data_IF_079433367582
#
_entry.id   IF_079433367582
#
_cell.length_a   1.000
_cell.length_b   1.000
_cell.length_c   1.000
_cell.angle_alpha   90.00
_cell.angle_beta   90.00
_cell.angle_gamma   90.00
#
_symmetry.space_group_name_H-M   'P 1'
#
loop_
_entity.id
_entity.type
_entity.pdbx_description
1 polymer ?
#
# COMPACT_ATOMS: atom_id res chain seq x y z
N UNK A 1 -13.36 32.66 0.97
CA UNK A 1 -12.92 31.98 -0.38
C UNK A 1 -13.96 30.31 -0.15
N UNK A 2 -14.72 29.60 -1.82
CA UNK A 2 -14.90 29.14 -1.53
C UNK A 2 -13.64 27.77 -2.37
N UNK A 3 -13.17 27.27 -1.06
CA UNK A 3 -12.17 25.98 -1.64
C UNK A 3 -12.98 24.91 -2.39
N UNK A 4 -13.02 25.04 -3.50
CA UNK A 4 -13.41 24.09 -4.57
C UNK A 4 -12.83 22.53 -4.67
N UNK A 5 -13.09 21.59 -3.62
CA UNK A 5 -12.90 20.37 -3.97
C UNK A 5 -12.34 19.69 -5.33
N UNK A 6 -10.76 19.78 -5.53
CA UNK A 6 -10.42 19.09 -7.17
C UNK A 6 -11.21 18.10 -7.26
N UNK A 7 -11.90 18.34 -9.04
CA UNK A 7 -12.41 16.75 -8.93
C UNK A 7 -11.84 15.86 -9.45
N UNK A 8 -12.07 14.53 -9.07
CA UNK A 8 -11.38 13.09 -9.12
C UNK A 8 -10.14 12.85 -10.28
N UNK A 9 -11.06 13.64 -11.82
CA UNK A 9 -9.99 13.68 -13.02
C UNK A 9 -8.69 14.67 -12.82
N UNK A 10 -9.00 15.33 -12.12
CA UNK A 10 -7.87 16.51 -12.08
C UNK A 10 -6.82 15.82 -11.07
N UNK A 11 -6.76 14.95 -9.99
CA UNK A 11 -5.95 14.36 -9.18
C UNK A 11 -5.48 13.28 -9.25
N UNK A 12 -6.35 12.68 -10.72
CA UNK A 12 -6.08 11.19 -11.20
C UNK A 12 -4.96 12.30 -12.22
N UNK A 13 -4.95 13.43 -12.66
CA UNK A 13 -3.97 13.58 -14.48
C UNK A 13 -2.86 14.55 -13.05
N UNK A 14 -3.18 14.66 -12.29
CA UNK A 14 -2.11 15.57 -11.51
C UNK A 14 -0.87 14.36 -11.03
N UNK A 15 -1.64 13.00 -10.77
CA UNK A 15 -0.53 11.44 -10.34
C UNK A 15 0.13 10.99 -11.50
N UNK A 16 -0.58 11.00 -12.34
CA UNK A 16 0.31 10.69 -13.71
C UNK A 16 1.37 11.43 -14.12
N UNK A 17 0.80 12.80 -14.02
CA UNK A 17 2.10 13.58 -14.27
C UNK A 17 3.30 13.67 -13.35
N UNK A 18 3.03 13.60 -11.66
CA UNK A 18 3.88 13.22 -11.14
C UNK A 18 4.71 11.90 -11.19
N UNK A 19 4.27 11.01 -11.55
CA UNK A 19 4.76 9.68 -11.63
C UNK A 19 5.59 9.65 -13.29
N UNK A 20 5.11 10.65 -13.71
CA UNK A 20 6.08 10.90 -15.27
C UNK A 20 7.14 11.53 -15.41
N UNK A 21 7.20 12.36 -14.07
CA UNK A 21 8.28 13.19 -13.79
C UNK A 21 9.65 12.30 -12.78
N UNK A 22 9.29 11.94 -11.95
CA UNK A 22 9.55 10.85 -10.84
C UNK A 22 10.60 10.22 -11.95
N UNK A 23 9.97 9.06 -13.05
CA UNK A 23 10.66 8.67 -14.16
C UNK A 23 11.53 9.37 -15.21
N UNK A 24 11.34 10.48 -15.39
CA UNK A 24 12.14 11.38 -16.03
C UNK A 24 13.51 12.21 -15.43
N UNK A 25 13.26 12.49 -14.01
CA UNK A 25 14.24 13.20 -12.94
C UNK A 25 14.84 12.09 -11.76
N UNK A 26 14.96 10.86 -12.89
CA UNK A 26 16.22 10.22 -11.95
C UNK A 26 17.76 10.94 -11.85
N UNK A 27 17.77 11.74 -12.17
CA UNK A 27 19.24 12.35 -12.03
C UNK A 27 19.41 13.19 -10.60
N UNK A 28 20.59 13.01 -10.40
CA UNK A 28 21.06 13.56 -8.75
C UNK A 28 20.70 14.99 -8.55
N UNK A 29 20.56 15.81 -9.58
CA UNK A 29 20.25 17.59 -9.51
C UNK A 29 18.44 17.76 -9.30
N UNK A 30 17.61 16.72 -9.26
CA UNK A 30 16.23 17.03 -9.17
C UNK A 30 15.98 15.75 -7.66
N UNK A 31 16.55 15.29 -6.96
CA UNK A 31 16.62 14.67 -5.42
C UNK A 31 15.20 15.93 -5.00
N UNK A 32 15.54 16.87 -4.66
CA UNK A 32 14.73 17.34 -3.91
C UNK A 32 13.73 17.70 -4.20
N UNK A 33 13.50 18.30 -5.50
CA UNK A 33 12.04 18.16 -6.04
C UNK A 33 11.40 16.95 -6.51
N UNK A 34 11.95 15.61 -6.35
CA UNK A 34 11.25 14.78 -6.02
C UNK A 34 10.94 14.42 -4.83
N UNK A 35 11.49 14.41 -3.60
CA UNK A 35 11.14 14.67 -2.05
C UNK A 35 9.79 15.36 -1.77
N UNK A 36 10.04 17.29 -2.87
CA UNK A 36 8.74 17.33 -2.07
C UNK A 36 7.71 17.11 -3.09
N UNK A 37 7.73 16.26 -4.03
CA UNK A 37 6.78 15.63 -4.88
C UNK A 37 5.92 14.37 -4.01
N UNK A 38 7.02 13.93 -3.23
CA UNK A 38 6.45 12.70 -2.52
C UNK A 38 5.31 13.02 -1.63
N UNK A 39 5.04 14.10 -0.42
CA UNK A 39 3.95 14.26 0.49
C UNK A 39 3.06 15.04 -0.10
N UNK A 40 3.00 15.42 -1.72
CA UNK A 40 1.58 16.11 -2.42
C UNK A 40 1.28 14.58 -3.82
N UNK A 41 2.11 14.02 -3.38
CA UNK A 41 1.60 12.15 -3.95
C UNK A 41 0.80 11.57 -3.22
N UNK A 42 1.27 11.32 -1.59
CA UNK A 42 0.94 11.11 -0.95
C UNK A 42 -0.97 11.67 -0.42
N UNK A 43 -0.49 12.79 0.07
CA UNK A 43 -2.47 13.32 -0.21
C UNK A 43 -3.16 13.27 -1.28
N UNK A 44 -2.96 13.42 -2.56
CA UNK A 44 -3.63 13.43 -3.77
C UNK A 44 -4.24 11.82 -3.87
N UNK A 45 -3.18 10.47 -3.67
CA UNK A 45 -3.46 9.37 -3.16
C UNK A 45 -4.86 9.20 -2.34
N UNK A 46 -4.21 9.85 -1.20
CA UNK A 46 -5.57 9.70 -0.06
C UNK A 46 -6.56 10.17 -0.67
N UNK A 47 -6.95 11.30 -1.20
CA UNK A 47 -7.96 11.81 -1.55
C UNK A 47 -8.32 11.09 -2.60
N UNK A 48 -7.75 10.66 -3.60
CA UNK A 48 -8.53 10.04 -4.37
C UNK A 48 -8.88 8.65 -3.62
N UNK A 49 -8.49 7.96 -3.33
CA UNK A 49 -9.06 6.79 -2.26
C UNK A 49 -9.65 6.86 -1.23
N UNK A 50 -9.69 7.84 -0.29
CA UNK A 50 -10.54 7.86 1.12
C UNK A 50 -11.56 8.84 0.12
N UNK A 51 -11.36 9.92 -0.37
CA UNK A 51 -12.60 10.67 -0.27
C UNK A 51 -13.21 10.64 -1.42
N UNK A 52 -12.71 9.79 -2.85
CA UNK A 52 -13.66 10.30 -4.29
C UNK A 52 -14.06 8.95 -4.87
N UNK A 53 -13.01 7.42 -3.70
CA UNK A 53 -13.77 6.58 -4.16
C UNK A 53 -13.70 5.56 -5.86
N UNK A 54 -12.54 6.69 -6.11
CA UNK A 54 -12.13 5.84 -7.74
C UNK A 54 -12.02 4.70 -7.63
N UNK A 55 -12.98 4.30 -8.74
CA UNK A 55 -13.04 3.25 -9.38
C UNK A 55 -12.12 2.24 -10.26
N UNK A 56 -11.35 2.79 -10.68
CA UNK A 56 -10.43 2.56 -12.08
C UNK A 56 -9.41 3.37 -11.93
N UNK A 57 -8.17 2.50 -11.14
CA UNK A 57 -6.96 3.27 -10.39
C UNK A 57 -5.89 2.70 -9.94
N UNK A 58 -5.82 1.32 -11.24
CA UNK A 58 -4.71 0.66 -11.66
C UNK A 58 -3.51 1.12 -11.67
N UNK A 59 -3.54 2.11 -12.27
CA UNK A 59 -2.50 3.23 -12.45
C UNK A 59 -1.95 4.25 -11.66
N UNK A 60 -2.65 4.40 -9.96
CA UNK A 60 -2.64 5.77 -9.60
C UNK A 60 -1.26 5.18 -8.06
N UNK A 61 -1.06 3.96 -8.24
CA UNK A 61 0.18 3.60 -7.28
C UNK A 61 1.46 2.94 -7.83
N UNK A 62 1.45 3.90 -9.56
CA UNK A 62 2.61 3.73 -10.26
C UNK A 62 3.65 4.84 -9.90
N UNK A 63 3.21 5.89 -8.70
CA UNK A 63 4.38 6.67 -8.67
C UNK A 63 5.13 6.35 -7.32
N UNK A 64 4.16 5.20 -6.77
CA UNK A 64 5.54 4.45 -5.58
C UNK A 64 6.43 3.74 -6.59
N UNK A 65 5.98 2.69 -7.47
CA UNK A 65 6.39 1.83 -8.24
C UNK A 65 8.07 2.70 -8.75
N UNK A 66 7.65 3.78 -9.87
CA UNK A 66 8.44 4.88 -10.46
C UNK A 66 9.60 5.37 -8.66
N UNK A 67 9.12 6.19 -7.87
CA UNK A 67 9.91 6.10 -7.02
C UNK A 67 10.64 5.37 -6.13
N UNK A 68 10.48 3.72 -6.28
CA UNK A 68 11.13 2.88 -5.88
C UNK A 68 12.33 2.19 -6.75
N UNK A 69 11.85 2.24 -8.01
CA UNK A 69 12.83 2.37 -8.96
C UNK A 69 13.78 3.26 -8.95
N UNK A 70 13.76 4.02 -8.70
CA UNK A 70 14.66 5.41 -8.85
C UNK A 70 15.42 5.25 -7.47
N UNK A 71 16.90 5.29 -7.79
CA UNK A 71 17.79 5.25 -6.98
C UNK A 71 18.06 5.89 -5.91
N UNK A 72 16.94 6.54 -5.53
CA UNK A 72 17.16 7.76 -4.58
C UNK A 72 16.49 7.20 -3.10
N UNK A 73 17.58 6.38 -2.65
CA UNK A 73 17.41 5.65 -1.18
C UNK A 73 17.26 7.36 -0.25
N UNK A 74 17.65 8.14 -0.29
CA UNK A 74 17.81 8.87 1.01
C UNK A 74 16.19 9.68 0.68
N UNK A 75 15.25 9.67 -0.15
CA UNK A 75 14.30 10.27 -0.29
C UNK A 75 13.08 9.02 0.63
N UNK A 76 13.18 8.05 -0.33
CA UNK A 76 12.55 6.66 -0.39
C UNK A 76 12.33 6.89 1.24
N UNK A 77 13.92 7.06 2.14
CA UNK A 77 13.81 6.31 3.28
C UNK A 77 13.48 7.72 4.22
N UNK A 78 13.60 8.96 3.51
CA UNK A 78 12.51 10.26 4.54
C UNK A 78 11.20 9.73 4.65
N UNK A 79 10.70 9.32 3.75
CA UNK A 79 9.13 9.15 3.49
C UNK A 79 8.64 7.85 3.46
N UNK A 80 8.93 6.80 4.07
CA UNK A 80 8.83 5.52 4.09
C UNK A 80 7.77 5.42 4.87
N UNK A 81 7.70 6.01 5.82
CA UNK A 81 6.60 5.69 6.97
C UNK A 81 5.13 6.13 6.62
N UNK A 82 5.35 7.37 5.41
CA UNK A 82 4.35 7.68 4.96
C UNK A 82 3.53 7.06 3.89
N UNK A 83 4.67 6.63 2.96
CA UNK A 83 4.25 5.86 1.87
C UNK A 83 3.11 4.39 2.50
N UNK A 84 4.32 3.76 3.46
CA UNK A 84 3.87 2.67 3.66
C UNK A 84 2.38 2.67 4.89
N UNK A 85 2.12 4.12 5.84
CA UNK A 85 0.68 4.36 5.84
C UNK A 85 -0.32 4.36 4.90
N UNK A 86 -0.33 5.34 3.71
CA UNK A 86 -1.07 5.48 2.92
C UNK A 86 -1.44 4.22 2.23
N UNK A 87 0.23 2.93 1.77
CA UNK A 87 -0.67 1.53 0.87
C UNK A 87 -1.25 1.09 2.07
N UNK A 88 -1.05 0.84 3.36
CA UNK A 88 -1.70 0.64 4.45
C UNK A 88 -3.24 0.82 4.37
N UNK A 89 -3.59 1.85 4.20
CA UNK A 89 -4.93 2.58 4.33
C UNK A 89 -5.68 1.97 3.09
N UNK A 90 -4.86 1.96 2.19
CA UNK A 90 -5.72 1.39 0.74
C UNK A 90 -6.38 0.18 1.15
N UNK A 91 -4.67 -0.63 1.29
CA UNK A 91 -4.95 -2.43 0.77
C UNK A 91 -6.09 -2.70 2.23
N UNK A 92 -6.02 -2.28 3.30
CA UNK A 92 -7.29 -2.13 4.54
C UNK A 92 -8.81 -2.07 4.51
N UNK A 93 -8.55 -1.28 3.38
CA UNK A 93 -10.27 -0.76 3.16
C UNK A 93 -11.22 -1.79 2.64
N UNK A 94 -12.42 -1.71 3.58
CA UNK A 94 -13.41 -2.97 3.27
C UNK A 94 -14.17 -1.92 2.86
N UNK A 95 -14.52 -0.92 2.14
CA UNK A 95 -15.27 -0.54 1.42
C UNK A 95 -16.01 -0.79 0.11
N UNK A 96 -16.87 -1.44 -0.22
CA UNK A 96 -17.58 -2.06 -1.41
C UNK A 96 -17.27 -0.92 -2.85
N UNK A 97 -17.63 0.07 -2.13
CA UNK A 97 -17.06 1.26 -3.69
C UNK A 97 -14.90 0.83 -3.99
N UNK A 98 -14.77 0.62 -3.52
CA UNK A 98 -13.19 0.20 -3.64
C UNK A 98 -13.32 -1.02 -4.09
N UNK A 99 -12.46 -1.19 -5.68
CA UNK A 99 -12.52 -2.59 -6.14
C UNK A 99 -11.47 -3.33 -5.32
N UNK A 100 -11.42 -4.21 -5.39
CA UNK A 100 -10.18 -5.66 -5.48
C UNK A 100 -9.02 -5.65 -5.30
N UNK A 101 -8.78 -4.89 -6.86
CA UNK A 101 -7.78 -4.77 -7.98
C UNK A 101 -7.16 -3.75 -7.14
N UNK A 102 -7.89 -2.82 -6.30
CA UNK A 102 -6.76 -1.56 -5.72
C UNK A 102 -6.39 -1.58 -4.75
N UNK A 103 -6.87 -2.44 -3.95
CA UNK A 103 -6.41 -3.43 -2.21
C UNK A 103 -5.06 -4.03 -2.56
N UNK A 104 -5.09 -5.11 -3.75
CA UNK A 104 -4.40 -5.25 -4.11
C UNK A 104 -2.96 -4.92 -4.81
N UNK A 105 -3.53 -3.72 -5.72
CA UNK A 105 -1.70 -3.10 -5.53
C UNK A 105 -1.33 -2.25 -4.49
N UNK A 106 -2.19 -2.08 -3.35
CA UNK A 106 -1.59 -1.66 -2.46
C UNK A 106 -0.48 -2.70 -1.52
N UNK A 107 -1.42 -4.06 -1.51
CA UNK A 107 -0.33 -4.67 -1.12
C UNK A 107 1.03 -5.10 -1.88
N UNK A 108 0.57 -4.90 -3.17
CA UNK A 108 1.88 -5.16 -3.99
C UNK A 108 3.13 -4.13 -3.89
N UNK A 109 2.81 -2.81 -3.98
CA UNK A 109 3.63 -1.66 -3.03
C UNK A 109 3.97 -2.51 -2.06
N UNK A 110 3.62 -2.34 -0.68
CA UNK A 110 3.94 -2.89 0.34
C UNK A 110 4.88 -3.97 0.52
N UNK A 111 4.70 -5.14 -0.36
CA UNK A 111 5.30 -5.99 -0.87
C UNK A 111 7.05 -5.87 -1.59
N UNK A 112 6.78 -4.72 -2.27
CA UNK A 112 7.75 -4.27 -2.80
C UNK A 112 9.17 -3.34 -1.71
N UNK A 113 8.22 -2.94 -1.14
CA UNK A 113 8.76 -1.75 0.04
C UNK A 113 9.50 -2.84 0.65
N UNK A 114 8.72 -3.73 1.15
CA UNK A 114 9.21 -5.13 2.23
C UNK A 114 10.61 -5.15 1.47
N UNK A 115 10.35 -5.71 0.32
CA UNK A 115 11.78 -6.34 -0.74
C UNK A 115 13.15 -6.17 -0.64
N UNK A 116 12.57 -4.98 -1.81
CA UNK A 116 13.91 -3.93 -1.76
C UNK A 116 14.59 -2.89 -0.20
N UNK A 117 13.43 -2.22 0.81
CA UNK A 117 14.05 -1.44 1.61
C UNK A 117 14.26 -2.16 2.96
N UNK A 118 14.73 -3.69 3.42
CA UNK A 118 14.86 -4.71 4.17
C UNK A 118 15.86 -4.04 5.51
N UNK A 119 16.83 -2.91 4.94
CA UNK A 119 17.80 -2.69 5.44
C UNK A 119 16.97 -1.72 6.29
N UNK A 120 16.42 -0.90 5.68
CA UNK A 120 15.60 0.30 6.24
C UNK A 120 14.93 0.34 7.19
N UNK A 121 13.77 -0.77 7.46
CA UNK A 121 12.94 -0.73 8.03
C UNK A 121 13.35 -2.07 8.83
N UNK A 122 14.48 -2.73 8.98
CA UNK A 122 15.23 -3.26 10.44
C UNK A 122 15.81 -2.37 10.99
N UNK A 123 16.04 -1.14 10.78
CA UNK A 123 16.80 -0.20 11.76
C UNK A 123 15.31 0.59 11.56
N UNK A 124 14.45 0.73 11.57
CA UNK A 124 13.15 1.29 11.87
C UNK A 124 12.01 0.64 12.18
N UNK A 125 12.25 -0.38 13.49
CA UNK A 125 11.27 -1.72 13.93
C UNK A 125 9.57 -1.17 14.03
N UNK A 126 9.58 0.16 14.52
CA UNK A 126 8.02 0.84 15.03
C UNK A 126 7.05 0.43 13.44
N UNK A 127 8.07 0.58 12.21
CA UNK A 127 7.25 0.33 10.83
C UNK A 127 6.81 -1.34 10.76
N UNK A 128 7.50 -2.11 10.94
CA UNK A 128 6.95 -3.17 11.29
C UNK A 128 5.42 -4.37 11.63
N UNK A 129 5.61 -3.43 12.56
CA UNK A 129 3.91 -4.20 13.71
C UNK A 129 3.34 -3.85 12.14
N UNK A 130 2.54 -2.71 12.22
CA UNK A 130 1.30 -2.12 11.29
C UNK A 130 1.52 -3.19 9.96
N UNK A 131 2.73 -3.45 9.43
CA UNK A 131 2.72 -4.43 8.22
C UNK A 131 2.15 -5.70 8.59
N UNK A 132 2.58 -6.18 9.53
CA UNK A 132 2.44 -7.40 10.31
C UNK A 132 1.07 -7.41 10.05
N UNK A 133 0.18 -6.67 11.09
CA UNK A 133 -1.03 -6.76 11.95
C UNK A 133 -2.08 -6.59 10.30
N UNK A 134 -1.65 -5.68 9.55
CA UNK A 134 -2.11 -5.49 8.26
C UNK A 134 -2.30 -6.96 7.60
N UNK A 135 -1.14 -7.60 7.06
CA UNK A 135 -1.39 -8.73 6.60
C UNK A 135 -1.80 -10.02 6.94
N UNK A 136 -1.78 -9.48 8.78
CA UNK A 136 -3.05 -10.64 9.49
C UNK A 136 -4.44 -10.60 8.95
N UNK A 137 -4.74 -9.54 9.25
CA UNK A 137 -6.37 -9.10 8.71
C UNK A 137 -6.92 -9.50 7.89
N UNK A 138 -5.80 -9.13 6.92
CA UNK A 138 -6.51 -10.00 5.14
C UNK A 138 -6.26 -11.17 5.34
N UNK A 139 -5.05 -11.94 5.96
CA UNK A 139 -5.19 -13.46 5.89
C UNK A 139 -6.44 -13.84 6.52
N UNK A 140 -7.11 -13.68 7.72
CA UNK A 140 -7.88 -13.54 8.50
C UNK A 140 -9.49 -13.54 7.49
N UNK A 141 -9.83 -12.29 7.35
CA UNK A 141 -10.72 -12.32 5.85
C UNK A 141 -10.54 -13.32 5.23
N UNK A 142 -9.97 -13.81 4.91
CA UNK A 142 -10.12 -14.38 3.08
C UNK A 142 -10.25 -16.50 3.78
N UNK A 143 -9.89 -16.07 4.75
CA UNK A 143 -10.09 -17.72 6.03
C UNK A 143 -11.19 -17.59 6.44
N UNK A 144 -12.47 -16.75 6.32
CA UNK A 144 -13.50 -16.86 6.87
C UNK A 144 -14.77 -16.94 5.39
N UNK A 145 -13.95 -16.60 4.33
CA UNK A 145 -14.84 -16.40 2.95
C UNK A 145 -14.90 -17.87 2.35
N UNK A 146 -13.67 -18.56 2.78
CA UNK A 146 -13.68 -19.63 2.17
C UNK A 146 -14.63 -20.87 2.58
N UNK A 147 -15.29 -20.68 4.02
CA UNK A 147 -15.81 -21.65 4.65
C UNK A 147 -17.57 -20.82 4.62
N UNK A 148 -17.67 -20.15 3.74
CA UNK A 148 -19.53 -20.15 3.21
C UNK A 148 -19.79 -21.51 1.95
N UNK A 149 -18.65 -22.16 1.59
CA UNK A 149 -19.05 -22.92 0.75
C UNK A 149 -19.90 -24.02 1.61
N UNK A 150 -21.28 -24.07 1.30
CA UNK A 150 -22.53 -24.84 1.83
C UNK A 150 -22.27 -26.26 0.85
N UNK A 151 -21.72 -27.50 1.73
CA UNK A 151 -21.94 -28.53 1.53
C UNK A 151 -22.08 -29.53 2.42
N UNK A 152 -23.05 -30.13 2.81
CA UNK A 152 -23.61 -31.71 3.60
C UNK A 152 -22.39 -32.57 3.07
N UNK A 153 -21.25 -33.25 3.57
CA UNK A 153 -21.06 -34.51 3.63
C UNK A 153 -20.02 -34.86 4.60
N UNK A 154 -19.70 -35.60 5.08
CA UNK A 154 -18.75 -36.95 5.98
C UNK A 154 -17.20 -36.13 6.49
N UNK A 155 -16.90 -36.34 7.31
CA UNK A 155 -15.90 -36.44 8.20
C UNK A 155 -14.96 -37.00 7.61
N UNK A 156 -13.74 -35.85 7.54
CA UNK A 156 -12.76 -36.24 7.84
C UNK A 156 -11.97 -34.84 8.50
N UNK A 157 -11.13 -34.98 9.45
CA UNK A 157 -10.35 -33.93 10.54
C UNK A 157 -8.92 -33.27 9.49
N UNK A 158 -9.55 -31.80 8.55
CA UNK A 158 -8.62 -30.78 8.23
C UNK A 158 -7.78 -30.61 9.27
N UNK A 159 -6.88 -30.90 9.77
CA UNK A 159 -5.69 -30.70 10.38
C UNK A 159 -5.01 -29.31 10.43
N UNK A 160 -5.77 -27.69 10.83
CA UNK A 160 -5.67 -26.85 10.44
C UNK A 160 -4.53 -26.13 11.66
N UNK A 161 -2.91 -26.77 10.97
CA UNK A 161 -1.87 -26.70 11.84
C UNK A 161 -1.05 -25.30 10.92
N UNK A 162 -2.22 -24.22 11.54
CA UNK A 162 -1.60 -22.60 10.95
C UNK A 162 -2.37 -21.47 11.29
N UNK A 163 -1.62 -21.05 12.53
CA UNK A 163 -1.89 -20.32 13.08
C UNK A 163 -0.80 -19.57 14.94
N UNK A 164 -0.97 -21.02 15.32
CA UNK A 164 -0.61 -21.09 16.83
C UNK A 164 1.00 -21.02 17.02
N UNK A 165 1.51 -21.29 15.69
CA UNK A 165 3.24 -21.58 15.70
C UNK A 165 3.85 -20.11 15.60
N UNK A 166 3.17 -19.65 14.98
CA UNK A 166 3.80 -18.34 14.79
C UNK A 166 3.90 -16.90 16.11
N UNK A 167 3.03 -17.40 16.70
CA UNK A 167 2.55 -16.28 18.06
C UNK A 167 3.43 -17.61 19.23
N UNK A 168 3.95 -18.25 19.22
CA UNK A 168 5.33 -18.96 19.89
C UNK A 168 7.02 -18.41 19.69
N UNK A 169 6.40 -18.23 18.33
CA UNK A 169 7.97 -17.42 17.27
C UNK A 169 8.32 -16.76 18.19
N UNK A 170 7.17 -15.55 18.39
CA UNK A 170 7.50 -14.32 18.47
C UNK A 170 7.00 -13.91 20.22
N UNK A 171 7.26 -15.00 20.94
CA UNK A 171 7.50 -14.85 22.52
C UNK A 171 9.17 -15.45 23.15
N UNK A 172 10.23 -14.87 22.44
CA UNK A 172 11.57 -14.87 22.81
C UNK A 172 12.30 -13.65 22.31
#
# INVERSE_FOLDING_TARGET
>A
MLKTRPSTVVCEQALIILTSLVKVLEQKQYVQTIADLVPLANETIQHLFVNLKAENTTNLLDFYEALLDCELPNVIGAHLQSIISTCLQVALRNDESVLESVRYNGLSILAEICRQKKKVLLKNPAILPPIIQALLQIISLTSIDANSTTDDDEDEPVVVAGANHVLEAMSY
#
